data_IF_165476677206
#
_entry.id   IF_165476677206
#
_cell.length_a   1.000
_cell.length_b   1.000
_cell.length_c   1.000
_cell.angle_alpha   90.00
_cell.angle_beta   90.00
_cell.angle_gamma   90.00
#
_symmetry.space_group_name_H-M   'P 1'
#
loop_
_entity.id
_entity.type
_entity.pdbx_description
1 polymer ?
#
# COMPACT_ATOMS: atom_id res chain seq x y z
N UNK A 1 -5.42 43.75 40.34
CA UNK A 1 -4.58 42.69 39.97
C UNK A 1 -4.62 41.02 39.46
N UNK A 2 -5.57 40.92 40.13
CA UNK A 2 -5.55 39.20 39.85
C UNK A 2 -6.65 39.00 38.54
N UNK A 3 -7.16 39.91 38.22
CA UNK A 3 -8.38 39.76 37.06
C UNK A 3 -7.50 39.45 35.75
N UNK A 4 -6.89 39.86 35.65
CA UNK A 4 -5.38 40.62 34.54
C UNK A 4 -5.19 39.06 34.21
N UNK A 5 -4.22 37.92 34.87
CA UNK A 5 -3.82 36.88 34.84
C UNK A 5 -4.97 35.76 34.23
N UNK A 6 -6.14 35.57 34.59
CA UNK A 6 -7.07 35.10 34.27
C UNK A 6 -7.60 34.98 32.59
N UNK A 7 -7.65 35.94 32.38
CA UNK A 7 -7.95 36.97 31.21
C UNK A 7 -6.97 36.38 29.55
N UNK A 8 -6.03 36.62 30.48
CA UNK A 8 -4.67 36.32 29.25
C UNK A 8 -4.59 35.23 29.09
N UNK A 9 -4.47 34.09 30.15
CA UNK A 9 -4.17 32.58 30.31
C UNK A 9 -5.12 32.38 29.43
N UNK A 10 -6.89 32.95 29.15
CA UNK A 10 -7.24 32.26 28.73
C UNK A 10 -7.21 32.58 27.06
N UNK A 11 -6.48 33.57 27.15
CA UNK A 11 -6.62 34.22 25.54
C UNK A 11 -5.33 33.27 24.83
N UNK A 12 -4.53 32.90 25.59
CA UNK A 12 -2.95 31.73 25.57
C UNK A 12 -4.17 30.72 24.76
N UNK A 13 -4.74 30.35 25.66
CA UNK A 13 -5.33 28.46 25.95
C UNK A 13 -6.15 28.56 24.98
N UNK A 14 -7.05 30.22 24.11
CA UNK A 14 -7.80 29.88 22.86
C UNK A 14 -6.56 29.86 21.99
N UNK A 15 -5.47 30.52 21.46
CA UNK A 15 -4.90 30.64 20.70
C UNK A 15 -4.34 29.19 20.23
N UNK A 16 -3.82 28.16 21.25
CA UNK A 16 -2.72 27.11 21.24
C UNK A 16 -3.98 26.21 20.82
N UNK A 17 -5.36 26.25 21.02
CA UNK A 17 -6.22 25.40 20.24
C UNK A 17 -6.23 25.30 18.65
N UNK A 18 -5.64 25.78 17.93
CA UNK A 18 -6.25 26.23 16.33
C UNK A 18 -5.37 25.62 15.51
N UNK A 19 -4.39 25.21 15.79
CA UNK A 19 -3.38 24.41 14.86
C UNK A 19 -3.01 23.44 14.81
N UNK A 20 -4.57 22.46 15.00
CA UNK A 20 -4.29 20.92 14.29
C UNK A 20 -5.03 21.00 12.61
N UNK A 21 -3.63 21.45 11.80
CA UNK A 21 -4.61 20.90 10.83
C UNK A 21 -4.56 19.95 10.46
N UNK A 22 -5.70 19.15 10.62
CA UNK A 22 -5.86 17.72 9.99
C UNK A 22 -5.34 17.57 8.70
N UNK A 23 -4.36 16.83 8.26
CA UNK A 23 -3.93 16.92 7.01
C UNK A 23 -4.70 15.49 6.34
N UNK A 24 -5.55 16.97 5.25
CA UNK A 24 -6.46 15.75 4.24
C UNK A 24 -5.99 14.93 3.08
N UNK A 25 -5.81 13.89 3.45
CA UNK A 25 -5.13 12.84 2.06
C UNK A 25 -5.14 13.41 1.23
N UNK A 26 -4.30 14.04 -0.09
CA UNK A 26 -4.15 14.29 -1.54
C UNK A 26 -5.67 13.57 -2.17
N UNK A 27 -6.71 13.73 -2.46
CA UNK A 27 -7.15 13.82 -3.60
C UNK A 27 -7.01 13.55 -5.34
N UNK A 28 -7.34 12.45 -5.98
CA UNK A 28 -7.25 12.21 -7.24
C UNK A 28 -8.52 11.89 -8.04
N UNK A 29 -8.14 12.07 -8.92
CA UNK A 29 -9.20 11.69 -9.91
C UNK A 29 -9.02 11.62 -11.55
N UNK A 30 -9.98 11.07 -12.34
CA UNK A 30 -9.12 10.66 -13.68
C UNK A 30 -7.91 9.08 -13.75
N UNK A 31 -6.87 9.68 -14.27
CA UNK A 31 -6.07 8.88 -14.95
C UNK A 31 -4.70 8.98 -13.72
N UNK A 32 -4.88 7.77 -12.87
CA UNK A 32 -3.98 7.37 -11.64
C UNK A 32 -3.36 6.33 -12.17
N UNK A 33 -1.69 6.10 -11.71
CA UNK A 33 -0.66 5.45 -11.72
C UNK A 33 0.20 4.99 -10.23
N UNK A 34 0.94 4.33 -10.48
CA UNK A 34 1.20 3.68 -9.19
C UNK A 34 2.36 3.04 -9.92
N UNK A 35 3.43 2.74 -9.01
CA UNK A 35 4.88 1.83 -9.28
C UNK A 35 5.51 1.77 -7.73
N UNK A 36 5.60 -0.14 -7.71
CA UNK A 36 5.88 -0.45 -6.64
C UNK A 36 7.54 -1.75 -6.82
N UNK A 37 8.59 -1.49 -5.99
CA UNK A 37 9.23 -2.48 -5.84
C UNK A 37 9.81 -3.35 -4.56
N UNK A 38 10.26 -4.22 -4.69
CA UNK A 38 10.72 -4.41 -3.77
C UNK A 38 11.42 -6.55 -3.57
N UNK A 39 11.98 -7.14 -2.98
CA UNK A 39 12.66 -8.18 -3.24
C UNK A 39 12.03 -8.94 -1.81
N UNK A 40 12.11 -10.39 -2.29
CA UNK A 40 11.36 -11.70 -1.51
C UNK A 40 12.29 -12.82 -1.11
N UNK A 41 12.18 -13.17 -0.37
CA UNK A 41 12.68 -14.46 0.22
C UNK A 41 12.19 -15.42 0.92
N UNK A 42 12.67 -16.58 1.06
CA UNK A 42 12.05 -17.43 1.66
C UNK A 42 13.26 -18.46 2.63
N UNK A 43 13.04 -18.17 3.64
CA UNK A 43 14.33 -18.23 4.44
C UNK A 43 15.67 -17.46 4.49
N UNK A 44 16.48 -18.29 3.88
CA UNK A 44 17.95 -17.64 3.39
C UNK A 44 17.95 -17.58 2.41
N UNK A 45 16.98 -18.16 1.12
CA UNK A 45 17.08 -18.23 -0.09
C UNK A 45 16.20 -17.23 -0.70
N UNK A 46 16.85 -15.94 -2.04
CA UNK A 46 15.70 -15.61 -2.80
C UNK A 46 14.54 -16.34 -3.10
N UNK A 47 13.30 -15.78 -3.00
CA UNK A 47 12.38 -16.46 -3.45
C UNK A 47 11.37 -15.99 -5.17
N UNK A 48 11.96 -16.81 -5.93
CA UNK A 48 12.06 -16.55 -7.32
C UNK A 48 10.98 -17.20 -7.65
N UNK A 49 9.81 -16.59 -8.65
CA UNK A 49 8.70 -17.32 -9.55
C UNK A 49 7.24 -16.92 -8.25
N UNK A 50 7.96 -15.88 -7.21
CA UNK A 50 6.50 -15.52 -6.47
C UNK A 50 5.23 -14.60 -7.06
N UNK A 51 4.23 -15.07 -7.72
CA UNK A 51 3.20 -13.96 -7.82
C UNK A 51 3.49 -13.07 -7.34
N UNK A 52 3.02 -11.63 -8.09
CA UNK A 52 2.55 -10.53 -7.20
C UNK A 52 1.49 -9.64 -8.53
N UNK A 53 0.92 -9.12 -7.85
CA UNK A 53 -0.11 -8.15 -8.29
C UNK A 53 -0.37 -6.97 -7.52
N UNK A 54 -0.34 -5.98 -8.12
CA UNK A 54 -0.60 -4.25 -7.98
C UNK A 54 -2.15 -4.19 -8.52
N UNK A 55 -2.63 -3.95 -7.65
CA UNK A 55 -4.67 -3.65 -7.59
C UNK A 55 -4.83 -2.24 -6.84
N UNK A 56 -6.00 -1.87 -7.68
CA UNK A 56 -6.78 -0.94 -7.07
C UNK A 56 -8.30 -1.99 -5.98
N UNK A 57 -8.23 -1.30 -5.04
CA UNK A 57 -8.93 -2.04 -3.99
C UNK A 57 -10.05 -1.52 -3.94
N UNK A 58 -10.95 -1.20 -4.57
CA UNK A 58 -12.48 -0.09 -4.67
C UNK A 58 -13.36 -1.08 -3.95
N UNK A 59 -14.37 -0.06 -3.23
CA UNK A 59 -15.36 0.03 -2.68
C UNK A 59 -16.81 -0.18 -3.46
N UNK A 60 -17.56 -0.68 -3.18
CA UNK A 60 -18.97 -0.87 -3.54
C UNK A 60 -19.05 -1.23 -4.97
N UNK A 61 -19.62 -0.74 -6.21
CA UNK A 61 -19.77 -1.20 -6.99
C UNK A 61 -18.95 -1.46 -8.54
N UNK A 62 -17.42 -0.37 -8.01
CA UNK A 62 -16.42 -0.80 -9.08
C UNK A 62 -15.97 -1.96 -8.71
N UNK A 63 -15.45 -2.92 -9.49
CA UNK A 63 -14.86 -4.14 -9.29
C UNK A 63 -13.21 -3.34 -8.69
N UNK A 64 -12.49 -4.38 -8.46
CA UNK A 64 -11.09 -4.12 -7.79
C UNK A 64 -10.55 -4.40 -9.56
N UNK A 65 -9.74 -3.41 -10.14
CA UNK A 65 -8.87 -3.36 -11.15
C UNK A 65 -7.16 -3.85 -10.88
N UNK A 66 -6.59 -4.91 -11.78
CA UNK A 66 -5.22 -5.39 -11.98
C UNK A 66 -5.01 -4.41 -12.50
N UNK A 67 -3.57 -3.60 -11.66
CA UNK A 67 -3.47 -2.51 -12.41
C UNK A 67 -1.77 -3.36 -13.01
N UNK A 68 -1.09 -4.32 -12.52
CA UNK A 68 0.00 -4.67 -13.19
C UNK A 68 0.25 -6.22 -12.34
N UNK A 69 1.12 -7.14 -13.21
CA UNK A 69 1.04 -8.18 -12.40
C UNK A 69 2.44 -8.97 -12.98
N UNK A 70 3.14 -9.63 -11.99
CA UNK A 70 4.39 -10.37 -12.58
C UNK A 70 4.69 -11.52 -11.73
N UNK A 71 6.13 -11.57 -11.96
CA UNK A 71 6.83 -12.48 -11.02
C UNK A 71 7.90 -12.21 -10.44
N UNK A 72 8.44 -12.83 -9.29
CA UNK A 72 9.45 -12.28 -8.83
C UNK A 72 10.80 -12.83 -9.48
N UNK A 73 12.24 -12.24 -9.73
CA UNK A 73 13.36 -12.70 -10.64
C UNK A 73 13.87 -13.92 -9.97
N UNK A 74 15.27 -13.92 -10.28
CA UNK A 74 15.81 -15.28 -9.30
C UNK A 74 16.50 -14.76 -8.07
N UNK A 75 16.74 -13.64 -8.46
CA UNK A 75 17.08 -12.60 -7.01
C UNK A 75 16.25 -12.45 -6.28
N UNK A 76 15.07 -12.69 -5.95
CA UNK A 76 13.52 -12.15 -5.89
C UNK A 76 12.85 -10.91 -5.92
N UNK A 77 13.60 -10.54 -7.00
CA UNK A 77 13.11 -8.86 -7.00
C UNK A 77 11.71 -8.90 -7.66
N UNK A 78 11.05 -7.86 -7.60
CA UNK A 78 9.97 -7.37 -8.32
C UNK A 78 9.63 -6.07 -8.44
N UNK A 79 9.40 -5.27 -9.44
CA UNK A 79 8.88 -4.19 -9.78
C UNK A 79 7.31 -4.31 -10.49
N UNK A 80 6.57 -3.82 -10.29
CA UNK A 80 5.43 -3.70 -10.53
C UNK A 80 4.65 -1.84 -10.95
N UNK A 81 4.30 -1.13 -12.14
CA UNK A 81 3.72 0.20 -12.47
C UNK A 81 2.98 -0.10 -13.78
N UNK A 82 1.13 0.34 -13.06
CA UNK A 82 0.33 -0.17 -13.90
C UNK A 82 -0.40 1.95 -13.54
N UNK A 83 -1.56 1.75 -14.62
CA UNK A 83 -2.31 3.17 -14.69
C UNK A 83 -4.03 2.33 -14.73
N UNK A 84 -4.47 2.95 -14.20
CA UNK A 84 -6.43 2.98 -14.32
C UNK A 84 -6.96 4.62 -14.46
N UNK A 85 -8.06 4.39 -15.22
CA UNK A 85 -8.89 5.78 -14.89
C UNK A 85 -9.82 5.87 -13.51
N UNK A 86 -9.97 6.42 -12.52
CA UNK A 86 -10.78 6.43 -11.56
C UNK A 86 -11.58 7.72 -11.24
N UNK A 87 -12.66 7.72 -10.82
CA UNK A 87 -13.46 8.78 -10.19
C UNK A 87 -12.49 9.57 -9.12
N UNK A 88 -12.54 8.63 -8.06
CA UNK A 88 -11.82 8.71 -6.92
C UNK A 88 -10.43 8.61 -7.03
N UNK A 89 -9.81 8.59 -5.76
CA UNK A 89 -8.69 8.22 -5.80
C UNK A 89 -8.37 7.19 -5.73
N UNK A 90 -7.93 5.88 -5.99
CA UNK A 90 -7.09 4.68 -6.25
C UNK A 90 -6.55 4.42 -4.92
N UNK A 91 -6.96 3.10 -4.34
CA UNK A 91 -6.54 2.13 -3.64
C UNK A 91 -6.06 1.24 -3.54
N UNK A 92 -4.77 1.75 -3.36
CA UNK A 92 -3.15 0.31 -4.12
C UNK A 92 -2.91 -0.20 -3.36
N UNK A 93 -3.44 -1.47 -3.61
CA UNK A 93 -2.19 -2.87 -2.72
C UNK A 93 -1.99 -3.75 -3.57
N UNK A 94 -0.90 -4.17 -2.65
CA UNK A 94 0.19 -5.01 -3.37
C UNK A 94 -0.62 -6.76 -2.79
N UNK A 95 -0.64 -7.68 -3.95
CA UNK A 95 -0.97 -8.87 -3.32
C UNK A 95 0.22 -9.68 -3.83
N UNK A 96 0.91 -10.54 -2.71
CA UNK A 96 1.78 -11.62 -3.17
C UNK A 96 1.53 -12.78 -2.72
N UNK A 97 1.36 -13.88 -3.47
CA UNK A 97 1.07 -14.95 -3.69
C UNK A 97 1.95 -15.80 -3.74
N UNK A 98 2.52 -16.89 -2.19
CA UNK A 98 3.19 -17.99 -2.12
C UNK A 98 3.05 -19.13 -1.64
N UNK A 99 4.31 -20.11 -1.62
CA UNK A 99 3.81 -21.58 -0.83
C UNK A 99 5.16 -21.72 0.50
N UNK A 100 5.75 -20.34 0.40
CA UNK A 100 6.98 -20.59 1.46
C UNK A 100 6.35 -20.58 2.94
N UNK A 101 6.99 -22.05 3.28
CA UNK A 101 6.60 -22.38 4.66
C UNK A 101 5.03 -22.74 4.69
N UNK A 102 4.84 -23.70 3.51
CA UNK A 102 3.07 -23.57 3.58
C UNK A 102 3.04 -25.23 3.41
N UNK A 103 4.33 -25.75 3.75
CA UNK A 103 3.61 -27.49 4.00
C UNK A 103 2.92 -28.39 2.62
N UNK A 104 1.80 -28.85 2.85
CA UNK A 104 0.47 -29.38 1.96
C UNK A 104 -0.21 -28.88 2.03
N UNK A 105 -0.51 -27.33 2.62
CA UNK A 105 -1.78 -26.76 2.11
C UNK A 105 -2.54 -26.18 1.52
N UNK A 106 -3.46 -26.52 0.90
CA UNK A 106 -4.31 -26.62 -0.40
C UNK A 106 -4.22 -24.85 -0.74
N UNK A 107 -4.02 -23.94 -1.85
CA UNK A 107 -3.67 -23.03 -2.34
C UNK A 107 -2.93 -22.11 -1.78
N UNK A 108 -2.47 -21.25 -2.47
CA UNK A 108 -1.04 -20.36 -1.86
C UNK A 108 -1.36 -19.54 -0.57
N UNK A 109 -0.42 -19.21 0.23
CA UNK A 109 -0.52 -17.74 0.99
C UNK A 109 -0.43 -16.54 0.30
N UNK A 110 -1.44 -15.70 0.85
CA UNK A 110 -1.62 -14.73 0.53
C UNK A 110 -1.47 -13.22 1.49
N UNK A 111 0.04 -12.71 1.43
CA UNK A 111 0.08 -11.27 2.13
C UNK A 111 -0.48 -9.83 1.31
N UNK A 112 -1.28 -9.12 1.46
CA UNK A 112 -2.01 -7.85 1.26
C UNK A 112 -1.30 -6.97 1.67
N UNK A 113 -0.82 -5.55 1.28
CA UNK A 113 -0.25 -4.68 1.52
C UNK A 113 -0.87 -3.63 1.29
N UNK A 114 -1.45 -2.67 1.75
CA UNK A 114 -2.48 -1.22 1.70
C UNK A 114 -0.93 -0.37 1.64
N UNK A 115 -0.88 0.47 0.32
CA UNK A 115 0.20 0.71 -0.12
C UNK A 115 -0.26 2.67 -0.13
N UNK A 116 0.70 3.20 0.59
CA UNK A 116 0.70 4.62 0.60
C UNK A 116 -0.07 5.51 -0.48
N UNK A 117 -1.00 6.50 -0.12
CA UNK A 117 -1.66 6.82 -1.07
C UNK A 117 -0.66 8.14 -1.67
N UNK A 118 0.58 8.85 -1.19
CA UNK A 118 1.15 10.03 -1.68
C UNK A 118 1.93 9.49 -2.67
N UNK A 119 2.24 8.12 -2.69
CA UNK A 119 2.70 7.74 -4.44
C UNK A 119 1.87 7.85 -5.35
N UNK A 120 0.89 7.55 -5.23
CA UNK A 120 0.06 7.71 -6.26
C UNK A 120 -0.11 9.03 -6.75
N UNK A 121 0.01 8.95 -8.35
CA UNK A 121 0.03 10.10 -9.09
C UNK A 121 -0.62 10.42 -10.55
N UNK A 122 -0.70 11.57 -11.10
CA UNK A 122 -2.00 12.06 -11.99
C UNK A 122 -1.35 11.61 -13.24
N UNK A 123 -2.35 10.68 -14.17
CA UNK A 123 -1.58 10.34 -15.69
C UNK A 123 -1.20 9.17 -15.43
N UNK A 124 -0.89 8.61 -16.68
CA UNK A 124 -0.50 7.33 -17.25
C UNK A 124 0.86 6.72 -16.49
N UNK A 125 1.77 7.80 -16.21
CA UNK A 125 3.08 7.44 -15.80
C UNK A 125 3.79 7.64 -14.34
N UNK A 126 3.84 7.06 -13.67
CA UNK A 126 4.08 6.79 -12.37
C UNK A 126 5.67 8.16 -11.82
N UNK A 127 5.42 9.22 -11.22
CA UNK A 127 6.54 10.15 -11.23
C UNK A 127 7.10 9.42 -10.16
N UNK A 128 6.52 8.72 -9.15
CA UNK A 128 7.42 8.52 -7.85
C UNK A 128 6.80 6.70 -7.85
N UNK A 129 7.91 6.50 -7.49
CA UNK A 129 7.92 4.71 -6.86
C UNK A 129 8.60 4.43 -5.71
N UNK A 130 7.46 3.54 -4.80
CA UNK A 130 7.80 3.05 -3.76
C UNK A 130 8.38 1.47 -3.48
N UNK A 131 9.21 1.64 -3.06
CA UNK A 131 10.63 0.57 -2.44
C UNK A 131 10.15 -0.14 -0.94
N UNK A 132 9.75 -0.86 -1.36
CA UNK A 132 8.74 -1.98 0.09
C UNK A 132 10.26 -2.52 0.84
N UNK A 133 11.39 -2.68 0.29
CA UNK A 133 12.25 -3.40 0.96
C UNK A 133 12.35 -4.60 0.45
N UNK A 134 13.02 -5.42 1.72
CA UNK A 134 13.16 -7.01 1.62
C UNK A 134 12.41 -7.78 2.70
N UNK A 135 12.06 -8.52 2.05
CA UNK A 135 10.75 -9.11 2.93
C UNK A 135 11.22 -11.07 2.84
N UNK A 136 10.76 -11.56 4.23
CA UNK A 136 10.82 -13.02 4.36
C UNK A 136 9.63 -13.51 4.31
N UNK A 137 9.01 -14.23 3.44
CA UNK A 137 8.09 -14.75 3.35
C UNK A 137 7.40 -16.22 4.92
N UNK A 138 8.49 -16.39 5.16
CA UNK A 138 8.39 -17.43 6.09
C UNK A 138 7.84 -16.54 7.29
N UNK A 139 7.21 -15.27 7.60
CA UNK A 139 6.96 -14.33 8.40
C UNK A 139 5.62 -15.20 8.32
N UNK A 140 4.81 -14.34 9.41
CA UNK A 140 3.15 -14.66 9.10
C UNK A 140 2.31 -13.16 9.27
N UNK A 141 1.68 -12.52 8.37
CA UNK A 141 1.32 -11.56 8.94
C UNK A 141 -0.27 -11.95 9.62
N UNK A 142 -0.56 -10.81 10.51
CA UNK A 142 -1.65 -10.67 11.04
C UNK A 142 -3.05 -11.25 10.34
N UNK A 143 -3.46 -10.11 9.26
CA UNK A 143 -4.34 -10.94 8.39
C UNK A 143 -4.02 -11.90 7.15
N UNK A 144 -3.26 -12.30 7.07
CA UNK A 144 -2.97 -13.30 5.85
C UNK A 144 -4.35 -14.37 5.61
N UNK A 145 -4.41 -14.74 4.55
CA UNK A 145 -5.61 -15.54 3.81
C UNK A 145 -4.85 -16.51 2.97
N UNK A 146 -5.51 -17.84 2.57
CA UNK A 146 -5.33 -18.29 1.36
C UNK A 146 -6.04 -17.85 0.61
N UNK A 147 -5.15 -18.33 -1.28
CA UNK A 147 -6.02 -18.27 -2.31
C UNK A 147 -5.82 -19.29 -3.21
N UNK A 148 -6.91 -19.79 -4.08
CA UNK A 148 -6.35 -20.70 -4.96
C UNK A 148 -6.53 -20.06 -6.30
N UNK A 149 -7.17 -19.10 -6.86
CA UNK A 149 -7.52 -18.44 -8.12
C UNK A 149 -7.00 -17.22 -8.20
N UNK A 150 -5.90 -16.69 -8.91
CA UNK A 150 -5.19 -15.46 -8.74
C UNK A 150 -5.10 -15.31 -10.33
#
# INVERSE_FOLDING_TARGET
MTMYRGVLGAIIALLVCVSHSAIIPQQHTGIQSYSVSGRLFCGTQPASGIRVKLVDDDFGSDPDDDLDAGYTDQNGYFKLSGDTYEMTTIDPHLKIYHDCNDGFTPCQRRWKFELPNHYITNGKVPQKALDIGTWNLEAIMPDESHDCIH
#
